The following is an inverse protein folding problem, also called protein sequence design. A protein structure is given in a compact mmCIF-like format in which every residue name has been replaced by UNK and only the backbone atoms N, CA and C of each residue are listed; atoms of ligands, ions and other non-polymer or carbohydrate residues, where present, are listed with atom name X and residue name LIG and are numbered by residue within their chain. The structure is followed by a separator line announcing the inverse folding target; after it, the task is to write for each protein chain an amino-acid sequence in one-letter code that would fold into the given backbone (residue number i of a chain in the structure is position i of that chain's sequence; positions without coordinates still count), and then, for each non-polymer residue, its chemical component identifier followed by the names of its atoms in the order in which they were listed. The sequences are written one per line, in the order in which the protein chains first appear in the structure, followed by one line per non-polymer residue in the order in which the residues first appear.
data_IF_464756261963
#
_entry.id   IF_464756261963
#
_cell.length_a   1.000
_cell.length_b   1.000
_cell.length_c   1.000
_cell.angle_alpha   90.00
_cell.angle_beta   90.00
_cell.angle_gamma   90.00
#
_symmetry.space_group_name_H-M   'P 1'
#
loop_
_entity.id
_entity.type
_entity.pdbx_description
1 polymer ?
#
# COMPACT_ATOMS: atom_id res chain seq x y z
N UNK A 1 -2.17 0.45 25.29
CA UNK A 1 -2.61 -0.85 24.47
C UNK A 1 -1.45 -1.54 23.42
N UNK A 2 -1.39 -2.78 23.69
CA UNK A 2 -0.10 -4.08 23.27
C UNK A 2 -0.99 -4.00 21.95
N UNK A 3 0.25 -3.77 20.91
CA UNK A 3 -0.39 -4.14 19.21
C UNK A 3 0.32 -5.47 18.98
N UNK A 4 -0.52 -6.66 19.40
CA UNK A 4 -0.35 -7.90 19.45
C UNK A 4 -0.88 -8.54 18.17
N UNK A 5 -1.36 -7.59 17.08
CA UNK A 5 -1.83 -7.98 15.84
C UNK A 5 -0.72 -7.61 14.88
N UNK A 6 0.17 -8.83 14.17
CA UNK A 6 0.59 -8.75 13.36
C UNK A 6 0.06 -8.23 11.59
N UNK A 7 0.17 -7.05 11.12
CA UNK A 7 -0.50 -6.86 9.96
C UNK A 7 0.73 -6.30 8.70
N UNK A 8 0.77 -7.28 7.68
CA UNK A 8 1.78 -7.13 6.82
C UNK A 8 1.50 -7.30 5.57
N UNK A 9 1.53 -6.45 4.85
CA UNK A 9 0.73 -5.64 3.29
C UNK A 9 1.70 -5.70 2.36
N UNK A 10 1.87 -6.36 1.05
CA UNK A 10 2.85 -5.61 0.05
C UNK A 10 2.28 -4.50 -0.12
N UNK A 11 2.59 -3.69 -1.40
CA UNK A 11 2.02 -2.72 -2.32
C UNK A 11 3.07 -2.19 -3.29
N UNK A 12 2.39 -2.12 -3.96
CA UNK A 12 3.31 -1.42 -5.49
C UNK A 12 2.62 0.38 -5.32
N UNK A 13 3.98 1.35 -5.40
CA UNK A 13 3.50 2.42 -5.43
C UNK A 13 4.33 3.28 -6.62
N UNK A 14 3.69 4.33 -6.83
CA UNK A 14 3.94 5.43 -8.23
C UNK A 14 4.81 5.79 -7.42
N UNK A 15 6.25 6.21 -8.66
CA UNK A 15 7.71 6.78 -7.73
C UNK A 15 8.27 6.17 -7.04
N UNK A 16 10.10 6.64 -7.04
CA UNK A 16 11.19 6.09 -6.40
C UNK A 16 11.14 6.68 -4.98
N UNK A 17 10.62 5.97 -4.31
CA UNK A 17 10.83 6.23 -2.51
C UNK A 17 12.48 6.85 -2.32
N UNK A 18 13.29 7.50 -2.04
CA UNK A 18 14.83 7.34 -1.81
C UNK A 18 15.07 6.69 -0.52
N UNK A 19 14.16 6.96 0.55
CA UNK A 19 14.60 6.25 1.84
C UNK A 19 14.28 4.70 1.51
N UNK A 20 15.55 3.60 2.04
CA UNK A 20 15.11 1.87 2.30
C UNK A 20 13.61 1.85 3.26
N UNK A 21 13.52 2.87 4.07
CA UNK A 21 12.65 2.12 5.16
C UNK A 21 11.80 3.81 5.90
N UNK A 22 10.85 3.69 6.46
CA UNK A 22 10.07 4.48 6.90
C UNK A 22 9.15 4.56 8.07
N UNK A 23 8.76 5.44 8.41
CA UNK A 23 7.21 5.57 9.56
C UNK A 23 6.13 6.74 9.15
N UNK A 24 4.92 6.41 8.80
CA UNK A 24 4.13 7.27 8.50
C UNK A 24 2.93 7.88 9.92
N UNK A 25 3.29 8.53 10.40
CA UNK A 25 2.13 9.12 11.19
C UNK A 25 1.27 10.29 10.66
N UNK A 26 0.09 10.18 11.01
CA UNK A 26 -0.99 11.47 11.00
C UNK A 26 -2.32 11.13 11.97
N UNK A 27 -3.38 12.09 11.94
CA UNK A 27 -4.23 11.86 12.20
C UNK A 27 -5.50 11.03 10.70
N UNK A 28 -6.12 10.00 11.13
CA UNK A 28 -6.78 9.61 9.96
C UNK A 28 -8.50 10.12 10.22
N UNK A 29 -9.18 10.84 9.68
CA UNK A 29 -10.18 10.63 9.65
C UNK A 29 -11.48 11.18 8.73
N UNK A 30 -12.72 11.25 8.40
CA UNK A 30 -13.48 11.48 7.42
C UNK A 30 -12.80 12.43 6.51
N UNK A 31 -13.40 12.42 4.94
CA UNK A 31 -12.69 13.77 4.57
C UNK A 31 -13.43 14.67 4.60
N UNK A 32 -13.48 16.13 4.90
CA UNK A 32 -14.22 17.45 5.22
C UNK A 32 -15.22 17.70 4.49
N UNK A 33 -15.15 17.52 2.69
CA UNK A 33 -15.73 17.32 1.51
C UNK A 33 -16.47 15.99 0.92
N UNK A 34 -15.22 15.06 0.28
CA UNK A 34 -15.50 13.86 0.12
C UNK A 34 -15.70 13.40 1.18
N UNK A 35 -16.75 12.80 1.06
CA UNK A 35 -17.08 12.23 2.53
C UNK A 35 -16.91 10.34 2.19
N UNK A 36 -17.01 9.90 1.11
CA UNK A 36 -16.64 8.81 0.06
C UNK A 36 -15.20 8.43 0.75
N UNK A 37 -14.27 9.14 1.28
CA UNK A 37 -12.76 9.50 1.50
C UNK A 37 -12.42 9.86 2.41
N UNK A 38 -11.52 9.11 3.12
CA UNK A 38 -10.61 9.58 4.42
C UNK A 38 -9.10 10.60 4.13
N UNK A 39 -9.09 11.04 5.22
CA UNK A 39 -7.84 12.20 4.71
C UNK A 39 -7.05 12.37 6.05
N UNK A 40 -5.92 12.63 5.78
CA UNK A 40 -4.68 13.02 7.37
C UNK A 40 -5.00 14.41 7.77
N UNK A 41 -5.94 15.54 6.91
CA UNK A 41 -6.38 16.91 7.00
C UNK A 41 -8.04 16.65 7.41
N UNK A 42 -8.37 16.03 8.09
CA UNK A 42 -10.10 15.81 8.59
C UNK A 42 -9.71 16.39 10.17
N UNK A 43 -10.95 17.35 10.52
CA UNK A 43 -10.59 17.70 11.46
C UNK A 43 -11.10 17.22 12.89
N UNK A 44 -11.33 15.89 12.82
CA UNK A 44 -11.65 14.74 13.60
C UNK A 44 -11.18 13.65 13.30
N UNK A 45 -10.15 13.13 14.03
CA UNK A 45 -10.22 11.80 13.25
C UNK A 45 -9.01 10.24 14.27
N UNK A 46 -8.53 9.68 14.30
CA UNK A 46 -7.57 8.68 15.12
C UNK A 46 -6.54 8.39 14.20
N UNK A 47 -5.05 8.48 15.68
CA UNK A 47 -3.85 8.41 15.40
C UNK A 47 -3.57 6.72 14.37
N UNK A 48 -2.99 7.03 13.22
CA UNK A 48 -2.76 5.90 12.08
C UNK A 48 -1.10 6.22 12.04
N UNK A 49 -0.83 4.72 12.49
CA UNK A 49 0.72 4.63 12.22
C UNK A 49 1.34 3.65 11.57
N UNK A 50 2.02 4.10 10.04
CA UNK A 50 2.03 2.80 8.96
C UNK A 50 3.75 2.74 9.33
N UNK A 51 4.32 1.78 9.24
CA UNK A 51 6.12 1.49 8.73
C UNK A 51 5.76 0.84 7.18
N UNK A 52 6.85 1.19 6.70
CA UNK A 52 7.13 0.76 5.43
C UNK A 52 9.04 0.65 5.56
N UNK A 53 8.96 -0.17 4.42
CA UNK A 53 10.46 -1.05 4.15
C UNK A 53 10.24 -1.12 2.30
N UNK A 54 11.26 -1.02 1.46
CA UNK A 54 11.62 -1.34 0.21
C UNK A 54 11.85 -2.48 0.07
N UNK A 55 11.10 -3.45 -1.14
CA UNK A 55 11.15 -4.63 -1.16
C UNK A 55 12.35 -4.34 -2.68
N UNK A 56 11.60 -3.89 -3.80
CA UNK A 56 12.45 -3.44 -5.01
C UNK A 56 12.13 -2.30 -5.34
N UNK A 57 13.09 -1.43 -6.27
CA UNK A 57 12.89 -0.32 -7.24
C UNK A 57 12.54 -0.09 -8.38
N UNK A 58 11.68 0.61 -9.54
CA UNK A 58 11.84 0.34 -10.69
C UNK A 58 11.77 1.39 -10.84
N UNK A 59 12.36 2.20 -12.46
CA UNK A 59 12.51 3.96 -12.34
C UNK A 59 11.07 4.28 -12.16
N UNK A 60 10.03 4.14 -12.29
CA UNK A 60 8.90 5.10 -11.93
C UNK A 60 7.81 4.65 -11.11
N UNK A 61 8.43 3.63 -10.66
CA UNK A 61 7.90 2.75 -9.37
C UNK A 61 8.33 1.75 -7.74
N UNK A 62 7.85 1.92 -6.81
CA UNK A 62 8.53 1.11 -5.73
C UNK A 62 7.73 -0.19 -5.55
N UNK A 63 8.18 -1.26 -4.97
CA UNK A 63 7.58 -2.05 -4.23
C UNK A 63 7.83 -2.37 -3.39
N UNK A 64 7.22 -2.17 -2.11
CA UNK A 64 7.27 -1.82 -0.85
C UNK A 64 6.55 -2.87 0.29
N UNK A 65 6.90 -3.28 1.30
CA UNK A 65 6.46 -3.74 2.83
C UNK A 65 6.41 -2.64 3.52
N UNK A 66 4.87 -2.97 3.73
CA UNK A 66 4.11 -2.65 4.89
C UNK A 66 3.65 -3.15 6.30
N UNK A 67 4.06 -2.16 7.65
CA UNK A 67 3.63 -3.23 8.79
C UNK A 67 2.72 -1.94 8.99
N UNK A 68 1.66 -2.83 9.67
CA UNK A 68 1.04 -1.81 10.49
C UNK A 68 0.22 -1.83 11.97
N UNK A 69 0.81 -0.99 12.78
CA UNK A 69 0.47 -0.59 14.31
C UNK A 69 -0.56 -0.31 14.44
N UNK A 70 -1.20 0.29 13.64
CA UNK A 70 -2.97 1.01 13.87
C UNK A 70 -3.86 -0.07 12.48
N UNK A 71 -4.88 0.14 13.01
CA UNK A 71 -5.96 -0.18 11.38
C UNK A 71 -7.12 0.60 11.36
N UNK A 72 -6.84 1.73 10.65
CA UNK A 72 -7.93 3.03 9.96
C UNK A 72 -8.43 2.39 8.85
N UNK A 73 -9.25 3.01 8.53
CA UNK A 73 -10.12 2.85 7.26
C UNK A 73 -9.63 3.60 6.15
N UNK A 74 -9.13 2.57 5.30
CA UNK A 74 -8.13 3.40 3.90
C UNK A 74 -6.59 3.49 4.79
N UNK A 75 -6.11 3.26 5.95
CA UNK A 75 -4.84 3.78 6.45
C UNK A 75 -3.81 3.39 5.59
N UNK A 76 -3.75 2.33 4.55
CA UNK A 76 -2.34 2.87 4.13
C UNK A 76 -2.16 3.46 2.58
N UNK A 77 -3.76 3.42 2.14
CA UNK A 77 -4.16 4.60 0.64
C UNK A 77 -3.80 6.07 1.38
N UNK A 78 -4.23 6.10 2.63
CA UNK A 78 -4.12 7.63 2.53
C UNK A 78 -3.07 8.13 3.19
N UNK A 79 -2.14 7.81 3.71
CA UNK A 79 -0.80 7.89 4.00
C UNK A 79 -0.07 7.84 2.57
N UNK A 80 0.21 7.26 1.83
CA UNK A 80 1.02 6.96 0.67
C UNK A 80 0.85 7.51 -0.37
N UNK A 81 -1.24 7.94 -0.75
CA UNK A 81 -1.42 9.34 -1.54
C UNK A 81 -1.03 10.57 -0.77
N UNK A 82 -0.96 10.97 0.43
CA UNK A 82 -0.83 12.23 0.94
C UNK A 82 0.65 12.29 1.24
N UNK A 83 1.92 11.34 1.11
CA UNK A 83 2.98 11.32 1.00
C UNK A 83 3.59 11.31 -0.31
N UNK A 84 2.56 11.68 -1.54
CA UNK A 84 3.51 11.85 -3.14
C UNK A 84 3.38 9.81 -3.65
N UNK A 85 3.24 9.26 -2.95
CA UNK A 85 3.80 8.06 -3.48
C UNK A 85 2.42 6.93 -3.57
N UNK A 86 1.18 7.27 -4.22
CA UNK A 86 0.13 6.63 -3.93
C UNK A 86 0.01 5.34 -4.58
N UNK A 87 -0.81 4.50 -4.67
CA UNK A 87 -0.90 2.97 -5.19
C UNK A 87 -0.78 3.00 -6.09
N UNK A 88 -0.24 2.20 -6.90
CA UNK A 88 -0.76 1.36 -8.17
C UNK A 88 -2.69 1.27 -8.77
N UNK A 89 -3.02 2.16 -9.80
CA UNK A 89 -4.19 1.25 -9.52
C UNK A 89 -5.59 1.53 -8.64
N UNK A 90 -4.89 2.63 -7.75
CA UNK A 90 -5.77 2.96 -6.38
C UNK A 90 -6.97 4.40 -7.36
N UNK A 91 -7.64 3.68 -7.72
CA UNK A 91 -8.75 5.07 -7.99
C UNK A 91 -9.48 6.05 -7.21
N UNK A 92 -9.37 5.71 -6.14
CA UNK A 92 -9.74 7.15 -5.05
C UNK A 92 -8.81 7.64 -4.57
N UNK A 93 -7.33 7.47 -4.48
CA UNK A 93 -6.40 7.98 -3.77
C UNK A 93 -5.08 8.17 -4.96
N UNK A 94 -5.21 7.58 -5.85
CA UNK A 94 -4.12 7.54 -7.04
C UNK A 94 -3.86 8.86 -7.79
N UNK A 95 -4.15 9.84 -7.69
CA UNK A 95 -4.57 11.29 -8.55
C UNK A 95 -4.67 11.05 -9.83
N UNK A 96 -5.28 11.62 -10.58
CA UNK A 96 -5.73 11.91 -11.85
C UNK A 96 -4.13 12.22 -12.92
N UNK A 97 -4.22 11.18 -14.03
CA UNK A 97 -3.04 11.37 -14.83
C UNK A 97 -1.89 10.66 -14.12
N UNK A 98 -1.58 10.09 -12.87
CA UNK A 98 -0.59 9.04 -12.71
C UNK A 98 -0.26 7.68 -13.45
N UNK A 99 -1.61 7.44 -14.73
CA UNK A 99 -1.61 6.14 -15.19
C UNK A 99 -1.18 6.90 -16.60
N UNK A 100 -1.67 7.70 -17.31
CA UNK A 100 -1.59 8.20 -18.28
C UNK A 100 0.41 9.22 -18.41
N UNK A 101 0.84 8.74 -17.25
CA UNK A 101 2.20 8.98 -17.50
C UNK A 101 3.23 7.78 -16.92
N UNK A 102 2.37 6.85 -17.39
CA UNK A 102 3.39 5.41 -17.85
C UNK A 102 2.93 5.54 -19.37
N UNK A 103 4.79 5.08 -19.68
CA UNK A 103 5.26 5.50 -21.32
C UNK A 103 5.01 3.83 -21.64
N UNK A 104 5.44 2.94 -20.82
CA UNK A 104 5.27 1.53 -21.54
C UNK A 104 4.02 0.67 -21.65
N UNK A 105 3.29 0.78 -22.77
CA UNK A 105 1.72 0.35 -23.21
C UNK A 105 1.70 -0.83 -22.48
N UNK A 106 2.23 -1.66 -22.57
CA UNK A 106 2.34 -3.15 -21.55
C UNK A 106 1.71 -2.97 -20.06
N UNK A 107 2.78 -2.40 -19.78
CA UNK A 107 2.63 -1.95 -18.14
C UNK A 107 1.05 -1.26 -18.07
N UNK A 108 0.88 -0.30 -19.02
CA UNK A 108 -0.02 0.42 -18.99
C UNK A 108 -1.55 -0.49 -19.06
N UNK A 109 -1.49 -1.41 -19.91
CA UNK A 109 -2.21 -2.36 -20.01
C UNK A 109 -2.94 -3.12 -19.17
N UNK A 110 -1.48 -3.76 -18.04
CA UNK A 110 -1.88 -4.56 -16.83
C UNK A 110 -2.47 -3.77 -15.53
N UNK A 111 -1.61 -2.31 -15.54
CA UNK A 111 -2.35 -1.67 -14.72
C UNK A 111 -3.91 -1.47 -14.77
N UNK A 112 -4.41 -1.20 -15.76
CA UNK A 112 -5.62 -1.02 -16.31
C UNK A 112 -6.28 -2.33 -16.17
N UNK A 113 -6.09 -3.36 -15.92
CA UNK A 113 -6.78 -4.72 -16.00
C UNK A 113 -7.03 -5.07 -14.45
N UNK A 114 -6.14 -4.73 -13.59
CA UNK A 114 -5.58 -5.13 -12.21
C UNK A 114 -7.12 -4.15 -11.81
N UNK A 115 -7.93 -3.31 -12.02
CA UNK A 115 -8.82 -2.65 -11.49
C UNK A 115 -9.14 -3.02 -10.15
N UNK A 116 -7.92 -2.38 -9.58
CA UNK A 116 -8.17 -2.35 -7.63
C UNK A 116 -6.47 -2.07 -7.44
N UNK A 117 -6.87 -0.92 -6.56
CA UNK A 117 -5.17 -1.13 -5.67
C UNK A 117 -4.53 -1.97 -5.42
N UNK A 118 -2.96 -1.93 -5.97
CA UNK A 118 -1.70 -2.68 -5.94
C UNK A 118 -1.60 -2.67 -4.61
N UNK A 119 -2.27 -3.40 -3.34
CA UNK A 119 -1.88 -3.38 -2.29
C UNK A 119 -2.80 -4.92 -1.49
N UNK A 120 -2.17 -5.89 -0.78
CA UNK A 120 -2.13 -7.26 -1.18
C UNK A 120 -1.72 -7.36 0.46
N UNK A 121 -2.60 -8.23 1.36
CA UNK A 121 -2.44 -8.77 2.71
C UNK A 121 -1.37 -9.80 2.83
N UNK A 122 -0.33 -9.45 3.00
CA UNK A 122 0.28 -10.61 2.69
C UNK A 122 0.62 -11.61 4.13
N UNK A 123 0.83 -10.95 4.89
CA UNK A 123 0.58 -12.19 6.34
C UNK A 123 -0.25 -11.18 7.74
N UNK A 124 -0.93 -12.11 8.29
CA UNK A 124 -1.97 -11.86 9.78
C UNK A 124 -1.19 -12.62 10.55
N UNK A 125 -0.70 -12.38 12.07
CA UNK A 125 0.14 -13.00 12.85
C UNK A 125 -1.11 -12.48 14.27
N UNK A 126 -1.46 -13.31 15.16
CA UNK A 126 -2.13 -12.68 16.41
C UNK A 126 -2.36 -14.19 17.45
N UNK A 127 -2.21 -13.65 18.58
CA UNK A 127 -2.59 -14.76 19.58
C UNK A 127 -3.89 -15.67 19.42
N UNK A 128 -4.16 -16.72 19.76
CA UNK A 128 -5.30 -17.22 19.38
C UNK A 128 -5.95 -16.94 20.65
N UNK A 129 -6.96 -16.32 20.59
CA UNK A 129 -8.09 -15.99 21.77
C UNK A 129 -8.07 -16.89 23.08
N UNK A 130 -8.38 -18.15 22.74
CA UNK A 130 -8.61 -19.46 24.05
C UNK A 130 -7.06 -19.96 24.32
N UNK A 131 -6.40 -20.30 23.46
CA UNK A 131 -5.34 -21.00 23.70
C UNK A 131 -3.83 -20.23 23.73
N UNK A 132 -4.00 -18.81 23.63
CA UNK A 132 -2.82 -17.98 23.57
C UNK A 132 -1.54 -17.76 22.71
N UNK A 133 -1.93 -19.38 22.24
CA UNK A 133 -0.93 -19.56 21.01
C UNK A 133 -0.86 -18.58 20.16
N UNK A 134 0.60 -18.08 19.68
CA UNK A 134 0.77 -17.37 18.35
C UNK A 134 0.44 -18.00 17.16
N UNK A 135 -0.30 -17.67 16.51
CA UNK A 135 -0.87 -17.88 14.64
C UNK A 135 -0.52 -16.80 13.70
N UNK A 136 0.38 -17.63 12.58
CA UNK A 136 0.19 -16.66 11.83
C UNK A 136 0.10 -17.24 10.29
N UNK A 137 -0.37 -16.36 9.50
CA UNK A 137 -0.71 -16.80 8.13
C UNK A 137 -0.51 -16.01 6.97
N UNK A 138 0.24 -17.05 5.82
CA UNK A 138 0.55 -15.70 4.52
C UNK A 138 -0.08 -16.31 3.60
N UNK A 139 -0.14 -15.16 2.58
CA UNK A 139 -0.89 -15.65 1.37
C UNK A 139 -0.74 -15.31 0.28
N UNK A 140 -0.37 -16.00 -1.20
CA UNK A 140 0.82 -15.39 -2.06
C UNK A 140 0.06 -14.36 -2.94
N UNK A 141 0.81 -13.88 -3.81
CA UNK A 141 0.67 -12.32 -4.49
C UNK A 141 -0.52 -12.63 -5.39
N UNK A 142 -1.52 -12.10 -5.42
CA UNK A 142 -2.37 -12.26 -6.61
C UNK A 142 -2.08 -12.54 -7.99
N UNK A 143 -2.36 -12.77 -8.81
CA UNK A 143 -1.35 -12.69 -10.27
C UNK A 143 -1.88 -11.63 -10.84
N UNK A 144 -2.78 -10.56 -10.55
CA UNK A 144 -2.78 -9.62 -11.40
C UNK A 144 -1.63 -8.61 -10.84
N UNK A 145 -1.03 -8.61 -9.37
CA UNK A 145 0.09 -8.03 -8.69
C UNK A 145 1.38 -8.46 -9.30
N UNK A 146 1.40 -9.71 -8.69
CA UNK A 146 2.67 -10.75 -9.60
C UNK A 146 3.21 -10.67 -10.95
N UNK A 147 2.05 -10.81 -11.46
CA UNK A 147 2.49 -10.79 -13.36
C UNK A 147 3.03 -9.19 -13.22
N UNK A 148 2.79 -8.08 -12.82
CA UNK A 148 2.97 -6.69 -12.81
C UNK A 148 4.34 -6.24 -12.38
N UNK A 149 4.85 -7.08 -11.34
CA UNK A 149 6.03 -7.23 -10.55
C UNK A 149 6.93 -8.29 -11.55
N UNK A 150 6.79 -9.22 -12.13
CA UNK A 150 7.68 -10.10 -12.81
C UNK A 150 7.82 -8.72 -14.15
N UNK A 151 7.13 -8.48 -14.78
CA UNK A 151 6.98 -7.70 -16.00
C UNK A 151 8.40 -6.52 -15.39
N UNK A 152 8.12 -5.83 -14.36
CA UNK A 152 9.11 -4.96 -14.10
C UNK A 152 10.29 -5.54 -13.93
N UNK A 153 10.45 -6.51 -12.85
CA UNK A 153 11.81 -7.53 -12.99
C UNK A 153 12.58 -7.65 -13.99
N UNK A 154 11.75 -8.48 -15.25
CA UNK A 154 12.38 -8.86 -16.37
C UNK A 154 12.83 -7.59 -17.37
N UNK A 155 12.30 -5.95 -16.61
CA UNK A 155 12.96 -4.88 -17.85
C UNK A 155 13.79 -4.30 -16.70
N UNK A 156 14.41 -4.26 -15.34
CA UNK A 156 15.18 -3.93 -14.71
C UNK A 156 16.23 -4.68 -14.63
N UNK A 157 16.54 -6.17 -14.79
CA UNK A 157 17.91 -7.21 -14.73
C UNK A 157 18.66 -7.07 -16.02
N UNK A 158 18.36 -6.04 -17.00
CA UNK A 158 19.38 -5.04 -18.09
C UNK A 158 20.47 -4.32 -17.80
#
# INVERSE_FOLDING_TARGET
KAHTIKRVYLALVYGSLKEDKGRIESIIGRHPTERKKMSGKARHGKEAITHWRVVARYPAMTLIRLRLETGRTHQIRVHLSESGHPLVADEMYGGAGRLSGVQDPVLKQMIRAMGRQALHAKTLGFLHPISNDYLEFDTELPADMAGIIEYLDSKTRD
#
